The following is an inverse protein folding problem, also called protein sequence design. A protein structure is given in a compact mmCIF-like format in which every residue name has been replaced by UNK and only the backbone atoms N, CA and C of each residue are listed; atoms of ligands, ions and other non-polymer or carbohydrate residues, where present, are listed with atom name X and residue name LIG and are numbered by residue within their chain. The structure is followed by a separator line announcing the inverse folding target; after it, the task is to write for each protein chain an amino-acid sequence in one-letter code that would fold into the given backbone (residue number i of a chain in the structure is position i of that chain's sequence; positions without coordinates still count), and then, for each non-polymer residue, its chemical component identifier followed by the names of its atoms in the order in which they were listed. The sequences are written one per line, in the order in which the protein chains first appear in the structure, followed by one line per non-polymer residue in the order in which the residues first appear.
data_IF_156772056791
#
_entry.id   IF_156772056791
#
_cell.length_a   1.000
_cell.length_b   1.000
_cell.length_c   1.000
_cell.angle_alpha   90.00
_cell.angle_beta   90.00
_cell.angle_gamma   90.00
#
_symmetry.space_group_name_H-M   'P 1'
#
loop_
_entity.id
_entity.type
_entity.pdbx_description
1 polymer ?
#
# COMPACT_ATOMS: atom_id res chain seq x y z
N UNK A 1 7.89 -11.24 -8.83
CA UNK A 1 7.07 -11.89 -7.24
C UNK A 1 6.80 -13.35 -7.11
N UNK A 2 6.08 -13.87 -8.26
CA UNK A 2 5.51 -15.04 -7.98
C UNK A 2 6.64 -16.26 -8.26
N UNK A 3 7.78 -15.66 -8.75
CA UNK A 3 8.38 -16.64 -9.05
C UNK A 3 9.48 -16.84 -7.63
N UNK A 4 9.46 -16.08 -7.10
CA UNK A 4 10.47 -15.95 -5.83
C UNK A 4 9.72 -16.50 -4.59
N UNK A 5 8.12 -16.32 -5.05
CA UNK A 5 7.52 -17.16 -3.87
C UNK A 5 7.76 -18.78 -4.41
N UNK A 6 7.49 -19.36 -5.66
CA UNK A 6 7.33 -20.25 -5.51
C UNK A 6 8.75 -20.82 -5.46
N UNK A 7 10.18 -20.22 -5.72
CA UNK A 7 11.14 -20.78 -4.63
C UNK A 7 10.79 -21.06 -3.14
N UNK A 8 10.35 -20.10 -2.86
CA UNK A 8 10.15 -20.53 -1.50
C UNK A 8 9.37 -21.57 -0.70
N UNK A 9 8.19 -21.66 -1.84
CA UNK A 9 7.46 -22.82 -1.58
C UNK A 9 7.88 -24.18 -1.94
N UNK A 10 8.98 -24.44 -2.35
CA UNK A 10 9.71 -25.80 -2.66
C UNK A 10 10.10 -25.99 -0.89
N UNK A 11 9.57 -27.29 -1.17
CA UNK A 11 9.22 -27.79 0.55
C UNK A 11 10.98 -27.22 0.86
N UNK A 12 11.02 -26.93 2.35
CA UNK A 12 12.48 -27.12 3.40
C UNK A 12 12.77 -28.45 3.07
N UNK A 13 13.82 -29.69 2.44
CA UNK A 13 14.35 -30.19 2.87
C UNK A 13 14.55 -30.81 4.31
N UNK A 14 14.50 -29.57 5.05
CA UNK A 14 14.95 -30.04 6.53
C UNK A 14 14.91 -28.73 7.56
N UNK A 15 14.40 -28.83 8.56
CA UNK A 15 13.83 -27.62 9.15
C UNK A 15 15.41 -26.39 9.77
N UNK A 16 16.03 -26.75 9.64
CA UNK A 16 17.29 -26.26 9.04
C UNK A 16 17.84 -25.57 8.48
N UNK A 17 17.38 -26.16 6.83
CA UNK A 17 16.72 -25.42 5.72
C UNK A 17 15.52 -23.79 5.78
N UNK A 18 14.57 -24.83 6.03
CA UNK A 18 13.60 -23.41 6.58
C UNK A 18 14.18 -22.94 7.48
N UNK A 19 14.54 -22.71 8.51
CA UNK A 19 15.12 -21.76 9.83
C UNK A 19 15.98 -20.63 8.95
N UNK A 20 16.72 -21.44 8.00
CA UNK A 20 18.05 -20.46 7.07
C UNK A 20 16.94 -19.16 6.29
N UNK A 21 15.87 -20.09 5.12
CA UNK A 21 15.36 -19.09 4.76
C UNK A 21 14.82 -18.01 5.33
N UNK A 22 14.28 -18.71 6.17
CA UNK A 22 13.11 -17.55 7.72
C UNK A 22 14.18 -16.72 7.78
N UNK A 23 15.23 -16.79 8.17
CA UNK A 23 16.11 -15.88 8.63
C UNK A 23 16.99 -14.88 7.36
N UNK A 24 17.09 -15.35 6.18
CA UNK A 24 17.43 -14.48 4.74
C UNK A 24 16.28 -13.48 4.66
N UNK A 25 14.76 -14.22 4.88
CA UNK A 25 13.99 -12.79 4.24
C UNK A 25 14.03 -12.37 5.45
N UNK A 26 13.85 -12.11 6.94
CA UNK A 26 13.94 -11.26 7.46
C UNK A 26 14.87 -10.46 7.66
N UNK A 27 15.90 -10.64 7.17
CA UNK A 27 17.21 -9.55 6.92
C UNK A 27 16.87 -8.56 5.86
N UNK A 28 16.39 -9.75 4.77
CA UNK A 28 16.53 -8.85 3.36
C UNK A 28 15.17 -7.69 3.64
N UNK A 29 14.34 -7.76 3.96
CA UNK A 29 12.76 -7.54 4.57
C UNK A 29 12.20 -6.63 5.72
N UNK A 30 12.67 -6.78 6.80
CA UNK A 30 12.89 -5.73 7.62
C UNK A 30 14.27 -5.51 8.91
N UNK A 31 15.40 -5.88 7.86
CA UNK A 31 16.38 -5.47 8.19
C UNK A 31 17.07 -6.26 9.71
N UNK A 32 16.65 -7.23 10.24
CA UNK A 32 17.27 -7.60 11.07
C UNK A 32 18.72 -8.43 10.80
N UNK A 33 19.63 -8.16 11.44
CA UNK A 33 20.92 -8.95 11.57
C UNK A 33 20.93 -10.46 12.02
N UNK A 34 21.85 -11.33 10.97
CA UNK A 34 22.03 -12.60 11.33
C UNK A 34 22.16 -13.14 12.73
N UNK A 35 22.87 -12.08 13.51
CA UNK A 35 23.02 -12.01 14.84
C UNK A 35 22.03 -12.21 15.64
N UNK A 36 20.88 -11.63 15.89
CA UNK A 36 19.75 -11.71 16.73
C UNK A 36 19.53 -12.93 16.65
N UNK A 37 19.35 -13.68 15.45
CA UNK A 37 19.26 -15.41 15.65
C UNK A 37 19.96 -16.18 15.97
N UNK A 38 20.77 -15.83 16.12
CA UNK A 38 22.16 -16.74 17.07
C UNK A 38 21.48 -17.54 18.35
N UNK A 39 21.28 -18.63 18.62
CA UNK A 39 20.65 -19.40 19.19
C UNK A 39 19.32 -19.90 19.36
N UNK A 40 18.51 -18.64 18.45
CA UNK A 40 16.96 -18.72 17.87
C UNK A 40 16.89 -20.53 17.42
N UNK A 41 15.69 -21.09 17.94
CA UNK A 41 15.60 -22.42 16.84
C UNK A 41 14.43 -22.28 15.87
N UNK A 42 13.59 -22.82 15.23
CA UNK A 42 12.96 -22.41 14.31
C UNK A 42 11.52 -22.28 15.01
N UNK A 43 11.16 -22.87 15.64
CA UNK A 43 10.04 -22.27 16.57
C UNK A 43 9.86 -20.88 16.81
N UNK A 44 11.17 -20.48 17.72
CA UNK A 44 11.37 -19.27 18.25
C UNK A 44 11.15 -18.31 16.79
N UNK A 45 12.13 -18.60 15.77
CA UNK A 45 12.17 -17.84 14.72
C UNK A 45 10.53 -17.64 13.52
N UNK A 46 9.95 -18.83 13.66
CA UNK A 46 8.54 -18.82 12.94
C UNK A 46 7.54 -17.58 13.05
N UNK A 47 7.21 -17.75 14.51
CA UNK A 47 6.56 -16.42 14.83
C UNK A 47 7.04 -15.30 14.06
N UNK A 48 8.19 -14.71 14.53
CA UNK A 48 8.20 -13.41 14.13
C UNK A 48 7.99 -13.68 11.99
N UNK A 49 9.10 -14.52 11.72
CA UNK A 49 8.64 -14.63 9.99
C UNK A 49 7.02 -14.30 10.09
N UNK A 50 6.29 -15.39 10.44
CA UNK A 50 5.13 -15.46 9.88
C UNK A 50 4.36 -13.90 10.16
N UNK A 51 4.86 -13.23 11.68
CA UNK A 51 3.86 -11.79 11.22
C UNK A 51 4.70 -10.83 10.24
N UNK A 52 5.85 -11.13 10.13
CA UNK A 52 6.00 -9.97 9.19
C UNK A 52 5.58 -10.44 7.89
N UNK A 53 5.84 -11.94 7.17
CA UNK A 53 4.91 -12.11 6.00
C UNK A 53 3.70 -12.13 5.60
N UNK A 54 2.77 -11.54 7.05
CA UNK A 54 1.44 -11.72 6.89
C UNK A 54 1.70 -9.94 6.60
N UNK A 55 2.46 -8.93 7.47
CA UNK A 55 2.32 -7.88 6.96
C UNK A 55 2.09 -7.09 6.05
N UNK A 56 3.45 -8.05 5.07
CA UNK A 56 3.53 -7.55 4.03
C UNK A 56 2.91 -8.17 3.18
N UNK A 57 2.23 -9.12 2.94
CA UNK A 57 1.07 -9.46 2.13
C UNK A 57 -0.13 -8.41 2.48
N UNK A 58 -0.60 -8.42 3.50
CA UNK A 58 -1.77 -7.07 3.49
C UNK A 58 -1.26 -5.71 2.80
N UNK A 59 -0.32 -5.13 3.05
CA UNK A 59 0.29 -4.09 2.53
C UNK A 59 0.25 -4.42 0.89
N UNK A 60 0.69 -5.24 0.13
CA UNK A 60 0.45 -5.31 -1.00
C UNK A 60 -0.64 -5.93 -1.33
N UNK A 61 -1.45 -6.30 -0.92
CA UNK A 61 -2.97 -6.73 -1.65
C UNK A 61 -3.33 -5.09 -1.41
N UNK A 62 -3.58 -4.48 -0.37
CA UNK A 62 -4.12 -3.31 -0.16
C UNK A 62 -3.31 -1.95 -1.50
N UNK A 63 -2.39 -2.37 -1.78
CA UNK A 63 -1.73 -1.56 -2.76
C UNK A 63 -1.91 -1.93 -3.99
N UNK A 64 -2.55 -3.41 -4.56
CA UNK A 64 -2.67 -3.98 -5.39
C UNK A 64 -4.56 -3.29 -5.90
N UNK A 65 -5.04 -3.14 -4.87
CA UNK A 65 -6.76 -2.66 -4.89
C UNK A 65 -6.48 -0.95 -4.86
N UNK A 66 -6.10 -0.21 -4.15
CA UNK A 66 -5.72 0.95 -4.40
C UNK A 66 -5.61 0.87 -6.03
N UNK A 67 -4.50 0.76 -6.52
CA UNK A 67 -3.98 1.02 -8.07
C UNK A 67 -5.20 0.70 -8.67
N UNK A 68 -5.51 -0.24 -8.91
CA UNK A 68 -7.02 -0.78 -9.56
C UNK A 68 -8.15 0.65 -9.43
N UNK A 69 -8.49 0.78 -8.59
CA UNK A 69 -9.25 1.94 -8.06
C UNK A 69 -8.85 2.97 -8.57
N UNK A 70 -7.81 2.97 -8.74
CA UNK A 70 -7.07 4.67 -9.57
C UNK A 70 -7.05 4.52 -11.01
N UNK A 71 -6.52 3.27 -11.20
CA UNK A 71 -6.85 3.17 -12.96
C UNK A 71 -8.35 2.82 -13.08
N UNK A 72 -8.84 2.92 -12.08
CA UNK A 72 -10.71 2.73 -12.64
C UNK A 72 -11.38 4.22 -13.31
N UNK A 73 -10.93 4.86 -12.18
CA UNK A 73 -10.71 6.14 -11.77
C UNK A 73 -10.25 6.98 -13.45
N UNK A 74 -9.01 6.90 -13.37
CA UNK A 74 -8.47 7.59 -14.98
C UNK A 74 -9.15 7.41 -16.09
N UNK A 75 -9.60 5.77 -16.13
CA UNK A 75 -10.47 5.34 -17.68
C UNK A 75 -11.67 5.90 -17.38
N UNK A 76 -12.47 6.14 -16.47
CA UNK A 76 -13.53 7.02 -16.31
C UNK A 76 -13.66 8.49 -16.78
N UNK A 77 -12.68 9.04 -16.19
CA UNK A 77 -12.20 10.54 -16.19
C UNK A 77 -12.14 10.36 -18.14
N UNK A 78 -11.06 9.67 -18.88
CA UNK A 78 -10.72 9.26 -20.42
C UNK A 78 -11.74 9.56 -21.17
N UNK A 79 -12.57 8.51 -20.75
CA UNK A 79 -14.25 8.32 -21.56
C UNK A 79 -14.77 9.42 -21.25
N UNK A 80 -14.92 10.06 -20.49
CA UNK A 80 -16.17 11.06 -20.29
C UNK A 80 -15.93 12.76 -20.91
N UNK A 81 -17.64 12.37 -21.42
CA UNK A 81 -17.64 13.53 -22.89
C UNK A 81 -17.69 14.83 -23.18
N UNK A 82 -17.50 15.73 -23.61
CA UNK A 82 -17.16 17.17 -23.46
C UNK A 82 -17.90 17.75 -22.67
N UNK A 83 -19.33 17.73 -22.92
CA UNK A 83 -20.56 17.89 -22.39
C UNK A 83 -20.94 17.94 -20.85
N UNK A 84 -20.08 16.65 -20.22
CA UNK A 84 -19.70 16.12 -19.02
C UNK A 84 -18.89 16.98 -17.96
N UNK A 85 -17.70 16.67 -19.29
CA UNK A 85 -16.22 17.97 -18.66
C UNK A 85 -16.63 19.29 -18.52
N UNK A 86 -17.59 19.72 -19.34
CA UNK A 86 -18.04 21.11 -19.49
C UNK A 86 -18.85 21.53 -18.43
N UNK A 87 -19.75 20.02 -18.17
CA UNK A 87 -20.60 20.75 -16.78
C UNK A 87 -20.28 20.65 -15.48
N UNK A 88 -19.29 19.61 -15.42
CA UNK A 88 -18.42 19.37 -14.21
C UNK A 88 -17.19 20.80 -14.17
N UNK A 89 -16.10 21.41 -15.38
CA UNK A 89 -15.96 22.58 -14.59
C UNK A 89 -16.86 24.03 -14.38
N UNK A 90 -18.26 24.04 -15.42
CA UNK A 90 -18.99 24.82 -14.88
C UNK A 90 -19.33 24.89 -13.24
N UNK A 91 -19.79 23.77 -12.35
CA UNK A 91 -20.07 23.23 -10.95
C UNK A 91 -18.74 23.88 -10.28
N UNK A 92 -17.65 23.43 -10.82
CA UNK A 92 -16.31 23.74 -10.05
C UNK A 92 -16.06 25.18 -10.14
N UNK A 93 -16.48 26.04 -11.34
CA UNK A 93 -16.35 27.79 -11.23
C UNK A 93 -17.04 28.51 -10.27
N UNK A 94 -18.37 27.40 -9.88
CA UNK A 94 -19.15 28.37 -8.98
C UNK A 94 -19.40 28.37 -7.83
N UNK A 95 -18.77 26.97 -7.21
CA UNK A 95 -18.26 26.85 -6.08
C UNK A 95 -16.87 27.58 -5.77
N UNK A 96 -15.94 28.01 -6.28
CA UNK A 96 -15.16 28.80 -6.80
C UNK A 96 -15.69 30.30 -6.47
N UNK A 97 -16.63 30.39 -6.95
CA UNK A 97 -17.22 31.90 -6.94
C UNK A 97 -17.89 32.38 -5.48
N UNK A 98 -18.56 30.95 -5.07
CA UNK A 98 -19.42 30.80 -3.76
C UNK A 98 -18.43 30.93 -2.16
N UNK A 99 -16.84 30.33 -2.96
CA UNK A 99 -16.06 30.30 -1.66
C UNK A 99 -15.15 31.92 -1.30
N UNK A 100 -15.15 32.39 -2.53
CA UNK A 100 -14.77 33.69 -2.59
C UNK A 100 -15.78 34.75 -2.04
N UNK A 101 -16.78 34.73 -2.49
CA UNK A 101 -18.00 35.43 -1.58
C UNK A 101 -18.18 35.20 -0.20
N UNK A 102 -18.05 34.06 0.27
CA UNK A 102 -18.48 33.84 1.56
C UNK A 102 -16.58 34.50 2.46
N UNK A 103 -15.89 34.45 1.99
CA UNK A 103 -14.33 34.73 2.75
C UNK A 103 -14.94 36.48 2.52
N UNK A 104 -15.21 36.92 1.19
CA UNK A 104 -15.51 38.59 1.45
C UNK A 104 -17.01 39.30 2.68
N UNK A 105 -17.58 38.08 2.92
CA UNK A 105 -18.59 38.41 3.71
C UNK A 105 -17.69 38.59 4.95
N UNK A 106 -16.81 37.07 5.11
CA UNK A 106 -16.34 36.93 6.72
C UNK A 106 -15.16 38.26 6.71
N UNK A 107 -14.50 38.51 6.01
CA UNK A 107 -13.63 39.70 6.35
C UNK A 107 -14.35 41.17 6.43
N UNK A 108 -15.58 41.22 6.63
CA UNK A 108 -16.46 42.72 6.38
C UNK A 108 -17.37 42.76 8.07
N UNK A 109 -17.03 41.78 8.64
CA UNK A 109 -17.30 41.74 10.28
C UNK A 109 -16.72 42.70 10.77
N UNK A 110 -16.77 44.15 11.43
CA UNK A 110 -15.88 45.21 12.23
C UNK A 110 -16.42 44.02 13.77
N UNK A 111 -15.32 44.33 14.52
CA UNK A 111 -14.52 44.06 15.59
C UNK A 111 -15.99 44.88 16.61
#
# INVERSE_FOLDING_TARGET
YVQRYQVMKKRPQTEAQARRNMMVYLKNIAGFTLDYFKGMYYDDIRPIFEAKFNANLEFLLKSKEQIEKEESRAIALINETPAQKAAKRRRLNKEAEDVEELKQHLEIMPD
#
